data_IF_324103408264
#
_entry.id   IF_324103408264
#
_cell.length_a   1.000
_cell.length_b   1.000
_cell.length_c   1.000
_cell.angle_alpha   90.00
_cell.angle_beta   90.00
_cell.angle_gamma   90.00
#
_symmetry.space_group_name_H-M   'P 1'
#
loop_
_entity.id
_entity.type
_entity.pdbx_description
1 polymer ?
#
# COMPACT_ATOMS: atom_id res chain seq x y z
N UNK A 1 -6.84 -11.23 1.96
CA UNK A 1 -7.80 -10.49 1.16
C UNK A 1 -8.03 -11.60 0.23
N UNK A 2 -9.62 -11.89 0.11
CA UNK A 2 -10.14 -12.75 -0.65
C UNK A 2 -9.52 -13.06 -2.20
N UNK A 3 -9.80 -14.20 -2.98
CA UNK A 3 -9.49 -13.65 -4.33
C UNK A 3 -10.11 -12.50 -5.22
N UNK A 4 -12.15 -12.85 -4.60
CA UNK A 4 -12.57 -12.20 -5.66
C UNK A 4 -12.52 -10.71 -5.71
N UNK A 5 -11.27 -10.18 -4.62
CA UNK A 5 -11.11 -8.75 -4.19
C UNK A 5 -9.76 -8.27 -4.83
N UNK A 6 -8.79 -9.58 -4.99
CA UNK A 6 -7.71 -9.52 -6.08
C UNK A 6 -7.83 -9.38 -6.92
N UNK A 7 -8.81 -10.26 -7.77
CA UNK A 7 -9.27 -10.14 -9.19
C UNK A 7 -9.81 -8.76 -9.48
N UNK A 8 -10.66 -8.08 -8.53
CA UNK A 8 -11.47 -7.08 -8.68
C UNK A 8 -10.29 -5.66 -9.34
N UNK A 9 -9.17 -6.00 -8.51
CA UNK A 9 -8.02 -4.88 -7.81
C UNK A 9 -7.32 -4.98 -9.84
N UNK A 10 -6.86 -6.49 -10.13
CA UNK A 10 -6.33 -6.46 -11.03
C UNK A 10 -6.79 -6.47 -12.11
N UNK A 11 -7.77 -6.12 -12.28
CA UNK A 11 -9.18 -5.64 -13.45
C UNK A 11 -9.43 -4.19 -13.54
N UNK A 12 -9.17 -3.63 -12.07
CA UNK A 12 -8.75 -1.94 -12.19
C UNK A 12 -7.44 -1.79 -12.36
N UNK A 13 -6.67 -2.29 -12.20
CA UNK A 13 -5.42 -2.38 -12.29
C UNK A 13 -5.17 -2.23 -14.13
N UNK A 14 -5.38 -2.74 -15.16
CA UNK A 14 -5.57 -3.06 -16.03
C UNK A 14 -6.26 -2.13 -16.97
N UNK A 15 -6.88 -1.62 -16.25
CA UNK A 15 -7.59 0.13 -16.45
C UNK A 15 -7.24 1.26 -16.12
N UNK A 16 -6.04 1.27 -15.60
CA UNK A 16 -5.50 2.41 -14.87
C UNK A 16 -4.65 2.76 -15.80
N UNK A 17 -5.20 4.30 -16.28
CA UNK A 17 -4.41 5.12 -17.17
C UNK A 17 -2.94 5.48 -17.07
N UNK A 18 -2.90 5.59 -15.52
CA UNK A 18 -1.20 6.35 -15.13
C UNK A 18 0.03 5.40 -15.48
N UNK A 19 1.09 6.02 -15.95
CA UNK A 19 2.03 5.92 -15.67
C UNK A 19 2.94 4.70 -15.05
N UNK A 20 3.99 3.93 -15.07
CA UNK A 20 4.55 3.68 -13.97
C UNK A 20 4.97 4.46 -13.14
N UNK A 21 5.92 5.76 -13.48
CA UNK A 21 6.69 6.84 -12.85
C UNK A 21 5.21 7.25 -12.28
N UNK A 22 3.80 7.77 -13.07
CA UNK A 22 3.16 8.66 -12.22
C UNK A 22 2.64 7.70 -10.96
N UNK A 23 2.34 6.34 -11.60
CA UNK A 23 1.99 5.26 -9.98
C UNK A 23 3.22 5.43 -8.80
N UNK A 24 4.13 5.36 -9.16
CA UNK A 24 5.74 5.55 -8.45
C UNK A 24 5.16 6.89 -7.00
N UNK A 25 4.98 7.96 -8.23
CA UNK A 25 5.48 9.21 -7.43
C UNK A 25 3.80 9.02 -6.92
N UNK A 26 2.43 8.82 -6.98
CA UNK A 26 1.17 8.53 -6.37
C UNK A 26 0.96 8.03 -5.10
N UNK A 27 2.41 6.47 -5.19
CA UNK A 27 2.79 5.92 -3.88
C UNK A 27 3.31 6.92 -3.14
N UNK A 28 3.80 7.95 -3.43
CA UNK A 28 4.55 8.76 -2.16
C UNK A 28 3.49 9.19 -1.80
N UNK A 29 2.45 9.85 -2.67
CA UNK A 29 1.84 10.78 -2.43
C UNK A 29 0.96 10.33 -1.13
N UNK A 30 0.53 8.81 -1.08
CA UNK A 30 -0.27 8.14 -0.74
C UNK A 30 0.34 8.23 0.66
N UNK A 31 1.47 7.46 0.90
CA UNK A 31 2.89 7.17 1.92
C UNK A 31 2.54 8.84 3.07
N UNK A 32 2.54 10.12 2.22
CA UNK A 32 2.32 11.19 2.87
C UNK A 32 0.71 11.46 3.17
N UNK A 33 0.06 10.87 2.62
CA UNK A 33 -1.30 11.26 3.56
C UNK A 33 -1.38 10.44 4.73
N UNK A 34 -0.71 9.35 4.14
CA UNK A 34 -1.28 8.07 6.09
C UNK A 34 0.10 8.51 7.15
N UNK A 35 0.95 9.73 6.61
CA UNK A 35 1.84 10.11 7.59
C UNK A 35 1.37 11.54 8.54
N UNK A 36 0.27 11.96 7.46
CA UNK A 36 -0.39 13.48 7.81
C UNK A 36 -1.56 12.73 8.87
N UNK A 37 -2.29 11.37 8.45
CA UNK A 37 -3.05 11.26 9.33
C UNK A 37 -2.54 10.47 10.66
N UNK A 38 -1.57 9.63 10.45
CA UNK A 38 -1.19 9.40 11.81
C UNK A 38 -0.86 10.58 12.81
N UNK A 39 0.03 11.37 12.11
CA UNK A 39 0.44 12.57 12.90
C UNK A 39 -0.72 13.72 13.73
N UNK A 40 -1.66 13.12 12.50
CA UNK A 40 -3.14 13.98 12.93
C UNK A 40 -3.85 13.44 14.31
N UNK A 41 -3.91 11.93 13.87
CA UNK A 41 -4.92 11.10 15.11
C UNK A 41 -3.66 11.19 16.00
N UNK A 42 -2.44 11.20 16.36
CA UNK A 42 -2.16 11.74 17.57
C UNK A 42 -1.72 13.10 18.67
N UNK A 43 -2.57 14.15 17.70
CA UNK A 43 -2.38 15.64 18.16
C UNK A 43 -0.92 15.56 18.01
N UNK A 44 -0.54 15.70 17.23
CA UNK A 44 1.32 15.95 17.02
C UNK A 44 1.08 17.70 16.91
N UNK A 45 2.41 18.12 17.41
CA UNK A 45 2.15 19.52 17.29
C UNK A 45 1.95 20.23 15.68
N UNK A 46 1.86 20.96 15.00
CA UNK A 46 1.68 21.67 13.62
C UNK A 46 0.57 20.58 13.24
N UNK A 47 -0.17 19.32 13.29
CA UNK A 47 -1.06 18.54 12.71
C UNK A 47 -2.20 18.33 13.37
N UNK A 48 -2.34 18.94 14.68
CA UNK A 48 -3.91 19.29 15.52
C UNK A 48 -5.28 19.50 14.53
N UNK A 49 -4.86 20.74 13.82
CA UNK A 49 -5.75 21.54 13.02
C UNK A 49 -6.31 20.60 12.06
N UNK A 50 -6.04 19.46 11.33
CA UNK A 50 -6.49 18.74 10.03
C UNK A 50 -8.07 17.73 10.82
N UNK A 51 -7.60 17.72 12.55
CA UNK A 51 -8.68 16.58 13.02
C UNK A 51 -9.04 15.13 12.46
N UNK A 52 -7.82 14.51 12.10
CA UNK A 52 -7.90 13.10 11.20
C UNK A 52 -7.40 12.18 12.34
N UNK A 53 -8.31 11.17 12.33
CA UNK A 53 -9.18 10.21 13.12
C UNK A 53 -7.59 8.85 12.68
N UNK A 54 -7.62 8.16 13.55
CA UNK A 54 -7.26 6.47 13.63
C UNK A 54 -7.52 6.11 12.24
N UNK A 55 -8.89 6.24 11.67
CA UNK A 55 -9.87 5.39 10.88
C UNK A 55 -9.56 5.88 9.49
N UNK A 56 -9.23 7.45 9.59
CA UNK A 56 -8.52 8.36 8.38
C UNK A 56 -6.93 7.51 8.21
N UNK A 57 -6.21 6.87 8.77
CA UNK A 57 -4.93 6.49 9.16
C UNK A 57 -5.16 5.20 7.96
N UNK A 58 -5.88 4.35 9.01
CA UNK A 58 -6.53 2.74 8.15
C UNK A 58 -7.16 3.27 6.69
N UNK A 59 -7.31 4.16 6.18
CA UNK A 59 -7.99 4.66 4.75
C UNK A 59 -6.79 5.02 3.66
N UNK A 60 -5.90 5.51 4.44
CA UNK A 60 -4.59 5.56 3.88
C UNK A 60 -3.57 4.50 3.89
N UNK A 61 -3.69 3.94 4.99
CA UNK A 61 -2.97 2.56 4.51
C UNK A 61 -3.76 1.66 3.34
N UNK A 62 -4.80 1.54 3.20
CA UNK A 62 -5.18 0.88 2.27
C UNK A 62 -4.99 1.12 0.84
N UNK A 63 -4.87 2.49 0.52
CA UNK A 63 -4.41 3.33 -0.55
C UNK A 63 -3.08 2.89 -0.60
N UNK A 64 -2.29 3.45 -0.23
CA UNK A 64 -1.16 3.27 -0.06
C UNK A 64 -0.88 1.45 -0.92
N UNK A 65 -1.54 0.61 -0.38
CA UNK A 65 -1.54 -0.73 -0.34
C UNK A 65 -2.23 -0.65 -2.04
N UNK A 66 -3.12 -0.20 -2.02
CA UNK A 66 -4.41 -0.16 -3.54
C UNK A 66 -2.74 0.30 -4.51
N UNK A 67 -1.98 1.38 -4.24
CA UNK A 67 -1.01 1.73 -5.51
C UNK A 67 -0.13 0.91 -5.77
N UNK A 68 0.53 0.22 -4.52
CA UNK A 68 1.30 -0.75 -4.70
C UNK A 68 1.04 -1.84 -5.32
N UNK A 69 -0.09 -2.14 -5.50
CA UNK A 69 -0.63 -3.73 -6.44
C UNK A 69 -0.94 -3.50 -7.45
N UNK A 70 -1.01 -1.81 -7.90
CA UNK A 70 -1.20 -1.68 -9.08
C UNK A 70 0.68 -1.65 -9.79
N UNK A 71 1.54 -1.01 -9.40
CA UNK A 71 2.75 -0.79 -9.32
C UNK A 71 3.13 -2.26 -9.69
N UNK A 72 3.02 -3.12 -8.80
CA UNK A 72 3.22 -4.52 -9.50
C UNK A 72 2.92 -5.36 -10.26
N UNK A 73 1.92 -4.63 -10.58
CA UNK A 73 0.80 -5.18 -12.35
C UNK A 73 1.41 -4.78 -12.85
N UNK A 74 2.01 -3.39 -12.39
CA UNK A 74 2.13 -2.79 -14.29
C UNK A 74 3.72 -3.47 -14.47
N UNK A 75 4.66 -3.08 -13.48
CA UNK A 75 5.88 -4.05 -13.72
C UNK A 75 5.96 -5.60 -14.54
N UNK A 76 4.79 -6.02 -14.56
CA UNK A 76 4.54 -7.27 -15.33
C UNK A 76 5.25 -8.48 -14.50
N UNK A 77 5.01 -8.38 -12.93
CA UNK A 77 5.22 -9.55 -11.60
C UNK A 77 3.66 -10.12 -12.10
N UNK A 78 3.91 -11.48 -12.19
CA UNK A 78 3.49 -12.49 -12.31
C UNK A 78 2.12 -12.68 -10.65
N UNK A 79 1.21 -13.41 -9.99
CA UNK A 79 0.30 -13.97 -9.07
C UNK A 79 1.78 -14.69 -8.10
N UNK A 80 2.01 -15.78 -9.13
CA UNK A 80 3.21 -16.95 -8.73
C UNK A 80 4.11 -16.59 -8.18
N UNK A 81 5.24 -15.28 -9.33
CA UNK A 81 6.54 -14.77 -8.78
C UNK A 81 6.09 -13.88 -7.32
N UNK A 82 4.65 -12.77 -7.14
CA UNK A 82 4.42 -12.46 -5.63
C UNK A 82 4.79 -12.90 -4.93
N UNK A 83 4.01 -14.03 -5.14
CA UNK A 83 3.86 -15.13 -3.76
C UNK A 83 4.62 -15.96 -3.70
N UNK A 84 5.81 -16.26 -4.37
CA UNK A 84 6.97 -17.03 -4.39
C UNK A 84 7.94 -16.17 -3.54
N UNK A 85 8.13 -14.41 -4.36
CA UNK A 85 8.98 -13.70 -3.52
C UNK A 85 8.61 -13.81 -1.71
N UNK A 86 7.10 -13.09 -1.81
CA UNK A 86 6.33 -13.10 -0.41
C UNK A 86 6.45 -14.29 0.27
N UNK A 87 6.33 -15.36 0.64
CA UNK A 87 6.84 -16.59 0.90
C UNK A 87 8.50 -16.82 1.48
N UNK A 88 9.50 -16.26 0.71
CA UNK A 88 10.79 -16.42 0.95
C UNK A 88 10.69 -15.19 2.31
N UNK A 89 10.78 -14.03 1.74
CA UNK A 89 10.50 -12.74 2.53
C UNK A 89 9.70 -13.41 4.11
N UNK A 90 9.00 -13.33 4.34
CA UNK A 90 8.05 -14.16 5.27
C UNK A 90 9.35 -15.15 6.45
N UNK A 91 9.73 -16.70 5.22
CA UNK A 91 10.39 -16.99 6.14
C UNK A 91 11.57 -16.66 6.81
N UNK A 92 12.27 -15.75 6.17
CA UNK A 92 13.18 -14.98 6.73
C UNK A 92 12.85 -14.45 7.55
N UNK A 93 11.66 -13.61 7.28
CA UNK A 93 11.33 -12.81 8.67
C UNK A 93 11.25 -13.57 10.48
N UNK A 94 10.66 -14.53 9.80
CA UNK A 94 10.03 -15.44 11.26
C UNK A 94 11.45 -16.11 11.84
N UNK A 95 12.41 -16.55 10.53
CA UNK A 95 13.69 -17.15 11.29
C UNK A 95 14.63 -15.99 12.02
N UNK A 96 14.60 -14.91 11.43
CA UNK A 96 15.30 -13.38 12.43
C UNK A 96 14.23 -13.22 13.54
N UNK A 97 12.76 -13.53 13.54
CA UNK A 97 12.11 -12.73 15.00
C UNK A 97 11.87 -13.66 15.92
N UNK A 98 12.87 -14.88 16.13
CA UNK A 98 12.94 -16.12 17.25
C UNK A 98 14.70 -15.75 17.55
N UNK A 99 15.74 -14.99 17.15
CA UNK A 99 17.41 -14.57 17.47
C UNK A 99 17.05 -13.18 18.11
#
# INVERSE_FOLDING_TARGET
>A
MNKELLDKIKEASKNEPKSLEQLFIKWMEELGEASQAFLSSQKASGNRYKDLSLDDFKEELIDTLLVNLDLIYKVGMTDSEMENIAQRKINKWIEKQNM
#
